data_IF_911750885802
#
_entry.id   IF_911750885802
#
_cell.length_a   1.000
_cell.length_b   1.000
_cell.length_c   1.000
_cell.angle_alpha   90.00
_cell.angle_beta   90.00
_cell.angle_gamma   90.00
#
_symmetry.space_group_name_H-M   'P 1'
#
loop_
_entity.id
_entity.type
_entity.pdbx_description
1 polymer ?
#
# COMPACT_ATOMS: atom_id res chain seq x y z
N UNK A 1 13.06 -28.54 -3.01
CA UNK A 1 12.62 -27.13 -4.21
C UNK A 1 12.57 -25.99 -3.26
N UNK A 2 13.31 -25.12 -3.60
CA UNK A 2 13.15 -23.93 -2.18
C UNK A 2 11.59 -22.90 -2.74
N UNK A 3 11.55 -22.29 -1.71
CA UNK A 3 10.51 -22.21 -1.73
C UNK A 3 10.19 -20.41 -0.65
N UNK A 4 8.92 -19.50 -0.90
CA UNK A 4 9.19 -18.44 -0.39
C UNK A 4 7.71 -17.47 -0.03
N UNK A 5 7.55 -17.01 1.03
CA UNK A 5 6.04 -16.62 1.16
C UNK A 5 6.18 -15.06 1.08
N UNK A 6 5.16 -14.87 0.40
CA UNK A 6 4.81 -12.87 0.30
C UNK A 6 3.04 -12.61 0.95
N UNK A 7 3.49 -12.06 2.30
CA UNK A 7 2.31 -11.50 2.71
C UNK A 7 1.87 -10.22 2.49
N UNK A 8 0.93 -9.42 1.89
CA UNK A 8 0.24 -7.93 2.19
C UNK A 8 -0.64 -8.07 3.16
N UNK A 9 -0.78 -7.14 3.95
CA UNK A 9 -1.31 -7.05 5.02
C UNK A 9 -2.02 -5.60 4.98
N UNK A 10 -3.18 -5.88 4.49
CA UNK A 10 -4.11 -4.81 4.18
C UNK A 10 -5.26 -5.01 5.58
N UNK A 11 -5.80 -3.60 5.71
CA UNK A 11 -6.40 -3.09 6.38
C UNK A 11 -7.91 -3.87 6.70
N UNK A 12 -8.37 -4.71 5.83
CA UNK A 12 -9.45 -5.41 5.17
C UNK A 12 -9.07 -6.96 5.05
N UNK A 13 -8.05 -7.42 4.42
CA UNK A 13 -7.89 -8.44 3.98
C UNK A 13 -6.08 -8.43 4.05
N UNK A 14 -5.43 -9.64 4.26
CA UNK A 14 -4.29 -10.33 4.07
C UNK A 14 -4.33 -10.83 2.94
N UNK A 15 -3.18 -10.77 2.15
CA UNK A 15 -2.88 -11.86 1.00
C UNK A 15 -1.48 -11.96 0.94
N UNK A 16 -1.56 -13.82 0.79
CA UNK A 16 -0.76 -14.56 0.90
C UNK A 16 -0.81 -15.26 -0.49
N UNK A 17 0.85 -15.04 -0.54
CA UNK A 17 1.56 -15.88 -2.01
C UNK A 17 2.45 -17.14 -1.86
N UNK A 18 2.61 -18.35 -2.29
CA UNK A 18 3.77 -18.71 -2.35
C UNK A 18 4.15 -19.03 -3.75
N UNK A 19 5.29 -19.11 -3.43
CA UNK A 19 6.54 -18.65 -4.52
C UNK A 19 7.78 -19.35 -4.62
N UNK A 20 7.87 -19.79 -5.98
CA UNK A 20 9.24 -20.61 -6.06
C UNK A 20 10.69 -19.40 -5.73
N UNK A 21 11.66 -20.22 -5.60
CA UNK A 21 12.63 -18.95 -5.74
C UNK A 21 13.41 -18.54 -6.73
N UNK A 22 12.41 -18.98 -7.97
CA UNK A 22 12.76 -18.07 -9.22
C UNK A 22 11.82 -16.84 -9.42
N UNK A 23 11.08 -16.73 -8.37
CA UNK A 23 9.93 -15.53 -7.98
C UNK A 23 8.53 -15.95 -9.07
N UNK A 24 8.27 -17.58 -9.34
CA UNK A 24 7.15 -17.93 -9.85
C UNK A 24 6.29 -17.83 -8.94
N UNK A 25 4.83 -17.04 -8.63
CA UNK A 25 3.61 -17.44 -8.16
C UNK A 25 3.15 -18.60 -7.98
N UNK A 26 3.10 -19.82 -7.47
CA UNK A 26 2.52 -21.47 -7.25
C UNK A 26 1.02 -21.04 -7.07
N UNK A 27 0.68 -20.28 -5.71
CA UNK A 27 -0.50 -20.69 -5.47
C UNK A 27 -0.77 -19.18 -4.59
N UNK A 28 -1.64 -18.88 -4.28
CA UNK A 28 -2.22 -17.37 -3.69
C UNK A 28 -3.55 -17.73 -2.81
N UNK A 29 -3.95 -16.95 -1.64
CA UNK A 29 -5.18 -16.85 -1.06
C UNK A 29 -5.00 -15.70 -0.28
N UNK A 30 -6.45 -15.74 0.31
CA UNK A 30 -6.82 -14.05 1.13
C UNK A 30 -7.64 -14.64 2.60
N UNK A 31 -7.28 -14.05 3.23
CA UNK A 31 -8.09 -13.96 4.43
C UNK A 31 -8.51 -12.88 5.29
N UNK A 32 -9.17 -12.38 6.10
CA UNK A 32 -9.53 -11.52 6.30
C UNK A 32 -8.71 -10.98 7.56
N UNK A 33 -8.61 -9.47 7.87
CA UNK A 33 -7.39 -9.28 8.54
C UNK A 33 -8.33 -8.75 10.19
N UNK A 34 -7.44 -9.74 10.62
CA UNK A 34 -8.69 -9.77 12.14
C UNK A 34 -7.98 -8.10 13.01
N UNK A 35 -9.05 -7.66 13.20
CA UNK A 35 -8.41 -6.41 13.84
C UNK A 35 -8.60 -6.27 15.50
N UNK A 36 -9.49 -7.04 15.66
CA UNK A 36 -9.73 -7.13 17.60
C UNK A 36 -8.74 -6.89 18.21
N UNK A 37 -9.06 -6.25 19.41
CA UNK A 37 -7.83 -6.19 20.23
C UNK A 37 -6.38 -5.37 19.60
N UNK A 38 -6.56 -4.83 19.22
CA UNK A 38 -6.09 -3.62 18.15
C UNK A 38 -5.33 -4.70 17.57
N UNK A 39 -5.20 -5.86 16.88
CA UNK A 39 -4.79 -6.25 15.49
C UNK A 39 -3.94 -7.24 15.81
N UNK A 40 -3.86 -7.57 17.72
CA UNK A 40 -2.83 -8.52 17.92
C UNK A 40 -2.58 -10.08 17.73
N UNK A 41 -3.63 -10.62 16.67
CA UNK A 41 -3.82 -11.24 16.19
C UNK A 41 -3.72 -11.96 14.80
N UNK A 42 -3.11 -10.77 14.64
CA UNK A 42 -2.71 -10.73 13.09
C UNK A 42 -1.75 -12.03 12.57
N UNK A 43 -0.79 -11.30 12.91
CA UNK A 43 0.70 -11.99 12.92
C UNK A 43 0.58 -13.59 13.05
N UNK A 44 0.02 -14.23 14.36
CA UNK A 44 -0.62 -15.25 15.05
C UNK A 44 -1.22 -16.08 13.89
N UNK A 45 -2.54 -15.39 13.27
CA UNK A 45 -3.14 -15.84 12.48
C UNK A 45 -2.78 -16.46 10.86
N UNK A 46 -1.62 -15.27 10.69
CA UNK A 46 -0.96 -15.54 9.34
C UNK A 46 0.30 -16.51 9.49
N UNK A 47 0.89 -16.76 10.77
CA UNK A 47 1.89 -18.04 10.80
C UNK A 47 0.78 -18.80 10.98
N UNK A 48 -0.06 -19.24 11.58
CA UNK A 48 -1.02 -21.02 11.39
C UNK A 48 -1.23 -20.76 10.09
N UNK A 49 -1.78 -20.39 9.36
CA UNK A 49 -1.95 -19.91 7.76
C UNK A 49 -0.91 -20.51 7.03
N UNK A 50 0.20 -20.12 6.96
CA UNK A 50 1.53 -20.32 6.41
C UNK A 50 2.06 -21.84 7.05
N UNK A 51 1.99 -22.34 8.49
CA UNK A 51 1.95 -23.63 8.69
C UNK A 51 1.06 -24.36 7.97
N UNK A 52 -0.41 -24.36 8.18
CA UNK A 52 -1.37 -25.57 7.37
C UNK A 52 -0.87 -25.24 5.83
N UNK A 53 -0.46 -24.15 4.98
CA UNK A 53 0.27 -24.58 3.95
C UNK A 53 1.29 -25.71 3.43
N UNK A 54 2.24 -25.40 4.37
CA UNK A 54 3.36 -26.38 4.24
C UNK A 54 2.88 -27.45 4.73
N UNK A 55 2.42 -27.89 5.71
CA UNK A 55 2.10 -29.15 5.95
C UNK A 55 1.12 -30.06 4.75
N UNK A 56 0.11 -29.13 4.42
CA UNK A 56 -0.52 -29.65 3.47
C UNK A 56 -0.25 -30.02 2.03
N UNK A 57 0.84 -29.22 2.09
CA UNK A 57 1.51 -29.81 0.49
C UNK A 57 3.12 -30.03 0.91
N UNK A 58 3.44 -30.77 1.83
CA UNK A 58 4.46 -31.58 2.70
C UNK A 58 6.07 -30.81 2.10
N UNK A 59 5.57 -29.60 2.38
CA UNK A 59 6.60 -28.98 2.16
C UNK A 59 8.03 -28.90 3.66
N UNK A 60 9.11 -29.06 3.21
CA UNK A 60 9.92 -29.59 4.49
C UNK A 60 10.20 -27.76 4.96
N UNK A 61 9.89 -27.59 6.52
CA UNK A 61 10.13 -26.15 6.87
C UNK A 61 11.87 -25.84 6.23
N UNK A 62 12.77 -26.58 6.21
CA UNK A 62 14.16 -25.88 5.92
C UNK A 62 13.90 -25.71 4.57
N UNK A 63 12.91 -25.99 3.75
CA UNK A 63 12.88 -25.42 2.18
C UNK A 63 12.31 -24.06 2.02
N UNK A 64 11.40 -23.61 3.27
CA UNK A 64 11.40 -22.68 2.95
C UNK A 64 12.41 -21.51 2.99
N UNK A 65 13.06 -20.51 2.50
CA UNK A 65 14.06 -19.27 2.40
C UNK A 65 13.53 -18.53 3.07
N UNK A 66 12.08 -18.20 2.98
CA UNK A 66 11.47 -16.97 3.82
C UNK A 66 10.51 -16.71 4.05
N UNK A 67 10.05 -15.73 4.51
CA UNK A 67 8.70 -14.99 4.38
C UNK A 67 8.57 -13.33 4.21
N UNK A 68 7.93 -12.89 3.36
CA UNK A 68 8.44 -11.34 2.80
C UNK A 68 7.18 -10.49 3.52
N UNK A 69 7.26 -9.71 4.72
CA UNK A 69 5.47 -9.35 4.95
C UNK A 69 5.58 -7.73 4.41
N UNK A 70 4.40 -7.17 2.95
CA UNK A 70 4.50 -5.87 3.46
C UNK A 70 3.48 -5.50 4.81
N UNK A 71 3.53 -3.96 4.86
CA UNK A 71 2.25 -3.58 6.18
C UNK A 71 2.28 -2.35 5.84
N UNK A 72 1.29 -2.14 5.98
CA UNK A 72 0.85 -0.56 5.91
C UNK A 72 1.42 0.39 7.00
N UNK A 73 2.01 1.33 6.48
CA UNK A 73 2.76 2.60 7.16
C UNK A 73 4.32 2.12 7.53
N UNK A 74 5.00 2.94 8.23
CA UNK A 74 6.38 3.69 8.24
C UNK A 74 7.05 2.36 8.76
N UNK A 75 8.01 1.42 8.29
CA UNK A 75 8.98 0.42 8.31
C UNK A 75 10.48 0.48 8.76
N UNK A 76 11.12 0.65 9.69
CA UNK A 76 12.60 1.01 9.73
C UNK A 76 13.60 -0.45 9.10
N UNK A 77 14.41 -0.28 9.08
CA UNK A 77 15.49 -0.94 8.56
C UNK A 77 15.65 -2.12 9.34
N UNK A 78 15.03 -2.45 10.66
CA UNK A 78 15.34 -3.51 11.42
C UNK A 78 13.71 -4.10 11.49
N UNK A 79 12.86 -3.73 10.78
CA UNK A 79 11.48 -4.44 10.75
C UNK A 79 10.50 -3.89 12.05
N UNK A 80 10.92 -2.60 12.58
CA UNK A 80 9.95 -2.32 13.73
C UNK A 80 9.15 -1.03 12.67
N UNK A 81 7.41 -1.39 13.29
CA UNK A 81 6.59 -0.06 12.76
C UNK A 81 6.30 0.44 13.69
N UNK A 82 6.70 1.99 13.95
CA UNK A 82 5.79 3.01 15.00
C UNK A 82 4.53 2.98 15.28
N UNK A 83 3.70 2.89 14.30
CA UNK A 83 2.48 3.22 13.83
C UNK A 83 1.86 2.72 12.95
N UNK A 84 0.93 1.80 12.99
CA UNK A 84 -0.04 1.36 11.92
C UNK A 84 -1.35 1.44 12.23
N UNK A 85 -2.00 2.66 11.74
CA UNK A 85 -3.49 3.20 12.58
C UNK A 85 -4.65 1.82 12.31
N UNK A 86 -4.30 1.84 10.50
CA UNK A 86 -5.19 0.71 9.64
C UNK A 86 -5.13 -0.36 10.79
N UNK A 87 -4.21 -1.35 11.26
CA UNK A 87 -4.02 -2.35 11.77
C UNK A 87 -4.27 -2.02 13.46
N UNK A 88 -4.47 -1.07 13.97
CA UNK A 88 -4.45 -0.70 15.71
C UNK A 88 -2.81 -1.18 16.12
N UNK A 89 -1.99 -1.35 15.74
CA UNK A 89 -0.51 -1.38 15.80
C UNK A 89 0.37 0.01 16.68
N UNK A 90 0.84 -0.27 17.81
CA UNK A 90 1.50 0.57 18.21
C UNK A 90 2.78 0.29 18.50
N UNK A 91 4.12 0.93 17.67
CA UNK A 91 5.28 0.26 18.59
C UNK A 91 5.54 -1.29 18.25
N UNK A 92 5.87 -1.84 17.25
CA UNK A 92 5.79 -3.54 16.97
C UNK A 92 6.79 -3.30 16.15
N UNK A 93 8.38 -4.22 16.71
CA UNK A 93 8.95 -4.81 15.65
C UNK A 93 8.68 -6.62 15.04
N UNK A 94 7.81 -5.92 14.24
CA UNK A 94 6.92 -7.35 13.14
C UNK A 94 7.59 -7.92 12.59
N UNK A 95 8.76 -7.66 12.46
CA UNK A 95 10.09 -8.80 12.33
C UNK A 95 10.72 -9.91 13.35
N UNK A 96 10.39 -9.18 14.21
CA UNK A 96 10.98 -10.48 15.72
C UNK A 96 9.90 -10.92 15.99
N UNK A 97 8.73 -10.55 16.16
CA UNK A 97 7.38 -11.18 16.62
C UNK A 97 7.07 -12.36 15.61
N UNK A 98 7.07 -11.61 14.29
CA UNK A 98 6.71 -13.25 13.39
C UNK A 98 7.74 -14.16 13.08
N UNK A 99 8.75 -13.80 13.56
CA UNK A 99 10.00 -15.28 13.51
C UNK A 99 9.93 -15.54 14.68
N UNK A 100 9.48 -15.19 16.45
CA UNK A 100 9.66 -15.82 17.34
C UNK A 100 8.27 -16.98 17.09
N UNK A 101 6.88 -16.64 16.48
CA UNK A 101 6.38 -17.32 16.12
C UNK A 101 6.09 -18.42 14.90
N UNK A 102 6.70 -17.91 13.71
CA UNK A 102 6.81 -19.07 12.97
C UNK A 102 7.95 -19.63 12.43
N UNK A 103 9.39 -19.38 13.51
CA UNK A 103 10.46 -19.93 13.56
C UNK A 103 11.14 -19.78 11.90
N UNK A 104 10.67 -18.97 10.92
CA UNK A 104 11.08 -18.66 9.88
C UNK A 104 11.89 -17.15 9.27
N UNK A 105 13.00 -17.49 8.68
CA UNK A 105 13.19 -16.33 8.36
C UNK A 105 12.55 -15.11 7.39
N UNK A 106 12.42 -13.78 8.34
CA UNK A 106 11.43 -12.93 7.53
C UNK A 106 12.12 -11.34 7.36
N UNK A 107 11.42 -11.16 6.46
CA UNK A 107 11.63 -9.28 6.33
C UNK A 107 10.44 -8.42 6.24
N UNK A 108 10.62 -7.50 6.68
CA UNK A 108 9.31 -6.70 6.51
C UNK A 108 9.64 -5.38 6.18
N UNK A 109 8.77 -4.54 4.95
CA UNK A 109 8.58 -3.82 4.95
C UNK A 109 7.77 -2.78 4.51
N UNK A 110 7.38 -1.50 4.30
CA UNK A 110 6.58 -0.89 3.67
C UNK A 110 5.77 -1.34 2.62
N UNK A 111 4.43 -1.58 2.35
CA UNK A 111 3.61 -1.84 1.18
C UNK A 111 3.82 -1.44 0.09
N UNK A 112 4.13 0.23 -0.42
CA UNK A 112 4.36 0.64 -1.46
C UNK A 112 6.02 0.43 -1.80
N UNK A 113 6.62 0.15 -1.08
CA UNK A 113 8.19 -0.27 -0.89
C UNK A 113 8.74 -1.43 -1.35
N UNK A 114 7.57 -2.41 -0.62
CA UNK A 114 7.87 -4.22 -1.11
C UNK A 114 7.22 -3.85 -2.51
N UNK A 115 6.17 -3.08 -2.81
CA UNK A 115 5.73 -3.28 -4.63
C UNK A 115 6.20 -2.97 -5.42
N UNK A 116 6.97 -1.62 -5.13
CA UNK A 116 7.95 -1.45 -5.93
C UNK A 116 9.58 -2.04 -5.98
N UNK A 117 9.33 -2.77 -5.26
CA UNK A 117 10.67 -4.14 -5.20
C UNK A 117 10.23 -5.27 -6.20
N UNK A 118 8.99 -5.51 -5.80
CA UNK A 118 8.37 -6.46 -6.47
C UNK A 118 8.23 -6.48 -8.57
N UNK A 119 7.89 -4.57 -8.84
CA UNK A 119 8.04 -4.08 -9.81
C UNK A 119 9.61 -4.40 -10.68
N UNK A 120 10.41 -3.76 -9.58
CA UNK A 120 11.95 -4.04 -10.50
C UNK A 120 12.18 -5.51 -10.09
N UNK A 121 11.88 -6.44 -9.67
CA UNK A 121 11.80 -8.10 -9.71
C UNK A 121 11.13 -8.55 -10.92
N UNK A 122 9.79 -8.74 -11.34
CA UNK A 122 9.32 -9.15 -11.75
C UNK A 122 8.04 -8.64 -12.53
N UNK A 123 8.27 -6.79 -12.46
CA UNK A 123 7.13 -6.35 -13.28
C UNK A 123 7.70 -5.14 -14.17
N UNK A 124 6.99 -3.80 -14.45
CA UNK A 124 7.58 -2.95 -15.52
C UNK A 124 8.63 -2.33 -15.05
N UNK A 125 9.26 -2.50 -14.13
CA UNK A 125 10.68 -2.02 -13.46
C UNK A 125 11.92 -3.74 -13.92
N UNK A 126 11.60 -4.58 -14.48
CA UNK A 126 12.52 -5.77 -14.77
C UNK A 126 13.99 -5.09 -15.70
N UNK A 127 14.99 -5.47 -14.69
CA UNK A 127 16.27 -4.78 -15.59
C UNK A 127 16.41 -3.35 -15.53
N UNK A 128 16.29 -2.49 -14.62
CA UNK A 128 16.23 -1.45 -13.59
C UNK A 128 17.10 -1.61 -12.68
N UNK A 129 18.18 -0.97 -11.75
CA UNK A 129 18.21 -0.90 -10.59
C UNK A 129 17.38 0.49 -9.69
N UNK A 130 17.49 1.16 -10.32
CA UNK A 130 16.67 2.46 -9.95
C UNK A 130 15.25 2.32 -10.29
N UNK A 131 14.00 2.56 -9.26
CA UNK A 131 12.79 2.66 -9.56
C UNK A 131 12.22 3.28 -8.30
N UNK A 132 11.24 4.08 -9.08
CA UNK A 132 10.17 5.29 -8.17
C UNK A 132 8.80 4.51 -8.78
N UNK A 133 8.15 3.88 -8.37
CA UNK A 133 6.53 3.65 -7.98
C UNK A 133 5.55 4.66 -7.14
N UNK A 134 4.66 4.88 -8.13
CA UNK A 134 4.03 5.73 -7.36
C UNK A 134 2.69 4.70 -7.76
N UNK A 135 1.39 4.85 -6.65
CA UNK A 135 0.09 4.20 -6.42
C UNK A 135 -0.63 5.37 -6.72
N UNK A 136 -1.77 5.08 -7.18
CA UNK A 136 -2.76 6.44 -7.04
C UNK A 136 -4.06 5.13 -6.56
N UNK A 137 -4.57 5.20 -5.42
CA UNK A 137 -5.63 4.45 -5.05
C UNK A 137 -6.33 5.51 -3.90
N UNK A 138 -7.00 4.95 -3.10
CA UNK A 138 -7.55 5.18 -1.50
C UNK A 138 -6.92 6.77 -1.20
N UNK A 139 -5.89 6.77 -1.47
CA UNK A 139 -4.27 7.95 -1.12
C UNK A 139 -3.51 7.26 -2.17
N UNK A 140 -2.08 8.41 -1.89
CA UNK A 140 -1.18 8.30 -2.86
C UNK A 140 -0.17 7.64 -2.00
N UNK A 141 0.35 6.09 -3.00
CA UNK A 141 1.73 5.63 -2.31
C UNK A 141 3.13 5.87 -3.04
N UNK A 142 4.25 5.88 -2.44
CA UNK A 142 5.24 6.23 -2.77
C UNK A 142 6.41 4.18 -2.65
N UNK A 143 7.11 3.96 -3.42
CA UNK A 143 8.26 3.44 -3.55
C UNK A 143 9.36 3.95 -4.17
N UNK A 144 10.13 3.61 -3.38
CA UNK A 144 11.80 4.43 -4.01
C UNK A 144 12.67 2.85 -3.51
N UNK A 145 13.24 2.57 -5.02
CA UNK A 145 14.28 1.70 -4.96
C UNK A 145 15.68 2.24 -6.11
N UNK A 146 16.63 2.49 -5.49
CA UNK A 146 17.99 2.83 -5.58
C UNK A 146 18.60 1.49 -5.63
N UNK A 147 19.56 1.66 -6.43
CA UNK A 147 20.88 0.40 -6.73
C UNK A 147 20.13 -1.05 -6.34
N UNK A 148 18.84 -1.42 -6.45
CA UNK A 148 18.42 -2.28 -6.02
C UNK A 148 18.02 -2.57 -4.68
N UNK A 149 18.01 -1.76 -4.16
CA UNK A 149 17.97 -1.08 -2.85
C UNK A 149 16.76 -0.68 -1.96
N UNK A 150 15.06 -0.61 -1.32
CA UNK A 150 14.62 0.00 -0.93
C UNK A 150 15.10 1.42 -0.33
N UNK A 151 15.04 2.50 -0.60
CA UNK A 151 14.63 3.94 0.11
C UNK A 151 13.86 4.08 0.77
N UNK A 152 13.58 3.21 2.49
CA UNK A 152 12.93 3.50 3.43
C UNK A 152 13.51 5.03 4.60
N UNK A 153 14.43 5.57 3.63
CA UNK A 153 14.94 6.59 5.06
C UNK A 153 15.21 6.33 6.71
N UNK A 154 15.80 6.88 6.68
CA UNK A 154 15.79 6.68 9.02
C UNK A 154 14.97 6.89 9.33
N UNK A 155 13.89 6.92 9.22
CA UNK A 155 12.40 6.52 10.28
C UNK A 155 11.76 6.21 9.76
N UNK A 156 11.57 4.76 7.92
CA UNK A 156 10.95 4.39 7.57
C UNK A 156 10.31 5.27 6.71
N UNK A 157 10.10 6.24 6.24
CA UNK A 157 9.32 7.35 5.53
C UNK A 157 9.64 8.11 4.37
N UNK A 158 10.29 7.17 3.69
CA UNK A 158 11.20 6.92 2.60
C UNK A 158 10.20 6.48 1.92
N UNK A 159 9.57 7.59 0.79
CA UNK A 159 8.70 7.11 -0.18
C UNK A 159 7.46 7.95 0.34
N UNK A 160 7.52 8.33 1.05
CA UNK A 160 5.86 8.88 1.45
C UNK A 160 5.49 10.51 0.58
N UNK A 161 5.59 10.20 -0.83
CA UNK A 161 5.29 11.04 -1.12
C UNK A 161 3.67 11.35 -1.75
N UNK A 162 3.28 11.19 -0.96
CA UNK A 162 1.93 11.60 -1.07
C UNK A 162 1.98 12.45 -0.14
N UNK A 163 2.26 12.53 0.91
CA UNK A 163 2.32 13.64 2.02
C UNK A 163 3.13 14.59 1.77
N UNK A 164 3.86 14.78 0.26
CA UNK A 164 4.91 15.91 0.22
C UNK A 164 3.36 17.44 -0.08
N UNK A 165 3.89 18.47 0.44
CA UNK A 165 3.43 19.65 0.05
C UNK A 165 3.50 19.67 -0.91
N UNK A 166 2.27 20.10 -1.96
CA UNK A 166 2.04 20.87 -3.06
C UNK A 166 1.17 21.99 -3.57
N UNK A 167 0.42 22.24 -2.17
CA UNK A 167 -0.06 23.63 -1.95
C UNK A 167 -0.20 23.97 -0.40
N UNK A 168 0.47 25.44 -0.30
CA UNK A 168 0.78 26.03 0.86
C UNK A 168 -0.47 26.53 1.44
N UNK A 169 -1.54 27.29 0.90
CA UNK A 169 -2.64 27.69 1.28
C UNK A 169 -4.07 26.26 1.61
N UNK A 170 -3.82 24.98 1.62
CA UNK A 170 -4.97 24.36 1.94
C UNK A 170 -5.09 24.50 3.42
N UNK A 171 -6.60 24.81 3.76
CA UNK A 171 -6.89 25.03 5.00
C UNK A 171 -7.58 23.81 5.93
N UNK A 172 -8.03 22.85 4.64
CA UNK A 172 -8.02 20.99 5.34
C UNK A 172 -7.02 20.34 5.59
N UNK A 173 -6.98 19.43 6.95
CA UNK A 173 -5.49 18.91 7.13
C UNK A 173 -5.76 17.85 6.23
N UNK A 174 -4.44 17.31 5.87
CA UNK A 174 -4.54 15.95 5.41
C UNK A 174 -4.66 14.83 6.72
N UNK A 175 -5.01 13.64 6.24
CA UNK A 175 -4.74 12.54 7.39
C UNK A 175 -3.35 12.39 8.26
N UNK A 176 -2.20 13.03 7.57
CA UNK A 176 -1.07 12.64 8.21
C UNK A 176 -0.39 13.69 9.30
N UNK A 177 -1.47 15.25 9.09
CA UNK A 177 -1.47 15.95 10.24
C UNK A 177 -1.20 17.75 9.55
N UNK A 178 -0.39 17.22 8.09
CA UNK A 178 -0.08 18.44 7.42
C UNK A 178 -1.06 18.49 6.34
N UNK A 179 -0.68 19.96 5.84
CA UNK A 179 -1.92 20.83 5.03
C UNK A 179 -1.46 20.58 3.41
N UNK A 180 -2.20 20.40 2.01
CA UNK A 180 -1.90 20.58 0.84
C UNK A 180 -0.91 19.53 0.59
N UNK A 181 -1.06 17.81 0.75
CA UNK A 181 -0.21 17.13 0.35
C UNK A 181 -1.10 16.73 -0.86
N UNK A 182 0.17 16.04 -1.64
CA UNK A 182 -0.29 15.45 -3.01
C UNK A 182 -1.38 14.83 -2.88
N UNK A 183 -1.65 13.73 -1.73
CA UNK A 183 -2.66 13.27 -1.81
C UNK A 183 -3.87 13.75 -1.96
N UNK A 184 -4.01 14.67 -1.36
CA UNK A 184 -5.53 15.15 -1.01
C UNK A 184 -6.01 15.83 -2.43
N UNK A 185 -4.88 15.98 -3.37
CA UNK A 185 -5.77 16.53 -5.26
C UNK A 185 -5.76 15.10 -5.98
N UNK A 186 -5.23 14.51 -6.34
CA UNK A 186 -4.45 13.35 -7.24
C UNK A 186 -4.93 11.77 -6.94
N UNK A 187 -5.46 11.28 -5.37
CA UNK A 187 -6.05 10.33 -4.83
C UNK A 187 -7.31 10.16 -5.33
N UNK A 188 -7.97 9.28 -5.28
CA UNK A 188 -9.34 8.67 -5.99
C UNK A 188 -9.87 9.57 -4.87
N UNK A 189 -9.84 9.90 -3.37
CA UNK A 189 -10.67 10.80 -2.22
C UNK A 189 -10.52 12.11 -2.66
N UNK A 190 -9.14 12.60 -3.13
CA UNK A 190 -8.64 13.58 -3.13
C UNK A 190 -9.43 14.27 -4.44
N UNK A 191 -9.03 13.65 -5.80
CA UNK A 191 -10.11 14.08 -6.61
C UNK A 191 -11.85 14.80 -6.56
N UNK A 192 -11.93 13.37 -5.86
CA UNK A 192 -13.48 13.55 -5.60
C UNK A 192 -13.95 14.79 -4.28
N UNK A 193 -13.09 15.23 -3.65
CA UNK A 193 -13.30 16.22 -2.67
C UNK A 193 -12.88 17.72 -3.36
N UNK A 194 -11.77 17.55 -4.57
CA UNK A 194 -12.00 18.43 -5.00
C UNK A 194 -13.20 18.88 -5.53
N UNK A 195 -13.42 17.54 -6.67
CA UNK A 195 -14.71 17.72 -7.56
C UNK A 195 -15.86 18.62 -6.48
N UNK A 196 -16.32 18.15 -5.32
CA UNK A 196 -17.10 18.69 -4.58
C UNK A 196 -17.04 19.85 -4.54
N UNK A 197 -15.92 20.96 -3.85
CA UNK A 197 -16.04 22.15 -3.66
C UNK A 197 -15.41 22.77 -4.60
N UNK A 198 -15.32 22.58 -5.88
CA UNK A 198 -15.76 22.91 -7.70
C UNK A 198 -16.94 23.24 -7.89
N UNK A 199 -17.74 22.07 -7.72
CA UNK A 199 -19.11 22.00 -7.83
C UNK A 199 -19.94 22.57 -6.86
N UNK A 200 -19.38 23.21 -5.81
CA UNK A 200 -19.66 24.71 -5.09
C UNK A 200 -19.94 25.46 -4.97
N UNK A 201 -18.85 26.18 -6.19
CA UNK A 201 -18.60 27.28 -6.00
C UNK A 201 -18.24 27.52 -7.65
N UNK A 202 -19.05 26.92 -8.26
CA UNK A 202 -19.04 26.01 -9.71
C UNK A 202 -20.53 26.40 -9.93
N UNK A 203 -21.05 27.33 -10.88
CA UNK A 203 -22.76 26.93 -11.31
C UNK A 203 -23.08 27.01 -12.67
N UNK A 204 -21.83 26.52 -13.50
CA UNK A 204 -21.67 25.92 -14.64
C UNK A 204 -21.91 24.44 -14.80
N UNK A 205 -22.78 24.01 -15.73
CA UNK A 205 -23.58 22.96 -16.20
C UNK A 205 -22.63 22.20 -16.26
N UNK A 206 -22.99 20.67 -15.04
CA UNK A 206 -21.73 19.79 -15.41
C UNK A 206 -23.06 18.29 -14.98
N UNK A 207 -21.88 17.07 -15.74
CA UNK A 207 -23.09 16.16 -15.40
C UNK A 207 -22.97 15.45 -14.08
N UNK A 208 -21.47 16.05 -13.58
CA UNK A 208 -20.93 15.49 -12.21
C UNK A 208 -21.92 15.54 -11.46
N UNK A 209 -23.09 16.53 -11.09
CA UNK A 209 -24.26 16.70 -10.42
C UNK A 209 -25.45 15.41 -10.55
N UNK A 210 -25.13 15.20 -11.10
CA UNK A 210 -26.64 13.84 -11.31
C UNK A 210 -26.16 12.75 -10.96
N UNK A 211 -24.84 12.81 -10.16
CA UNK A 211 -24.66 11.44 -9.47
C UNK A 211 -24.63 11.66 -7.96
N UNK A 212 -25.82 11.20 -7.09
CA UNK A 212 -25.91 11.00 -6.00
C UNK A 212 -24.71 10.30 -5.01
N UNK A 213 -23.77 9.57 -5.54
CA UNK A 213 -22.18 9.01 -5.15
C UNK A 213 -21.43 9.49 -5.81
N UNK A 214 -20.51 10.43 -5.86
CA UNK A 214 -19.56 10.71 -7.03
C UNK A 214 -18.57 9.64 -6.87
N UNK A 215 -17.63 9.72 -7.22
CA UNK A 215 -16.14 8.59 -7.27
C UNK A 215 -15.42 9.18 -8.36
N UNK A 216 -14.42 8.90 -8.40
CA UNK A 216 -12.60 9.26 -9.00
C UNK A 216 -13.26 8.39 -10.72
N UNK A 217 -13.97 7.44 -11.00
CA UNK A 217 -13.99 7.25 -12.09
C UNK A 217 -15.14 7.71 -13.08
N UNK A 218 -16.28 8.06 -12.06
CA UNK A 218 -17.28 8.89 -12.82
C UNK A 218 -16.24 10.65 -13.35
N UNK A 219 -15.68 10.93 -12.59
CA UNK A 219 -14.66 12.17 -12.79
C UNK A 219 -14.17 12.06 -13.96
N UNK A 220 -13.50 10.86 -14.14
CA UNK A 220 -12.71 10.56 -15.54
C UNK A 220 -13.94 10.34 -17.12
N UNK A 221 -14.89 9.51 -16.68
CA UNK A 221 -15.25 9.26 -17.62
C UNK A 221 -16.39 10.32 -18.34
N UNK A 222 -16.60 10.84 -17.15
CA UNK A 222 -17.42 12.66 -17.99
C UNK A 222 -16.29 13.96 -18.39
N UNK A 223 -15.16 13.46 -17.65
CA UNK A 223 -14.33 14.19 -18.83
C UNK A 223 -13.81 13.77 -19.96
N UNK A 224 -14.07 12.72 -20.18
CA UNK A 224 -13.67 11.67 -21.62
C UNK A 224 -14.78 12.07 -22.57
N UNK A 225 -16.16 12.16 -21.64
CA UNK A 225 -17.23 12.41 -22.71
C UNK A 225 -17.53 14.08 -23.21
N UNK A 226 -16.27 15.29 -22.37
CA UNK A 226 -16.55 16.41 -22.66
C UNK A 226 -16.87 17.24 -21.73
N UNK A 227 -17.18 17.15 -20.43
CA UNK A 227 -17.39 17.57 -19.74
C UNK A 227 -16.43 18.60 -19.26
N UNK A 228 -17.17 19.76 -19.26
CA UNK A 228 -15.77 21.07 -18.81
C UNK A 228 -15.43 20.86 -17.39
N UNK A 229 -16.26 20.98 -16.54
CA UNK A 229 -16.19 21.38 -15.28
C UNK A 229 -14.99 19.79 -14.63
N UNK A 230 -15.79 18.84 -15.36
CA UNK A 230 -14.59 17.23 -15.17
C UNK A 230 -13.39 17.87 -15.97
N UNK A 231 -13.50 18.44 -17.29
CA UNK A 231 -11.87 18.42 -17.83
C UNK A 231 -10.89 19.62 -16.77
N UNK A 232 -11.64 19.91 -16.69
CA UNK A 232 -10.97 21.21 -15.77
C UNK A 232 -10.05 21.05 -14.30
N UNK A 233 -10.80 20.10 -13.99
CA UNK A 233 -10.44 18.94 -12.67
C UNK A 233 -9.57 18.46 -12.69
N UNK A 234 -9.25 17.66 -13.85
CA UNK A 234 -8.93 16.42 -14.17
C UNK A 234 -7.50 16.47 -14.77
N UNK A 235 -7.31 17.89 -15.51
CA UNK A 235 -6.16 18.95 -15.86
C UNK A 235 -5.82 19.64 -14.65
N UNK A 236 -5.93 20.06 -13.36
CA UNK A 236 -5.73 20.75 -12.53
C UNK A 236 -4.98 20.00 -11.34
N UNK A 237 -5.24 18.35 -11.57
CA UNK A 237 -4.48 17.35 -10.85
C UNK A 237 -3.28 16.69 -10.93
#
# INVERSE_FOLDING_TARGET
>A
MKYGFGVDIGGTTIKIGLFSVDGNLMEKWEIPTNKTDNGKHILTEIADFINRIIESKDIEKSDVIGVGLGVPGPVNKNGYVSVCVNLGWNSINVEEEFHKISDLPVKVGNDANVAALGEMWQGAGKGYQDVLMVTLGTGVGGGCVLNGQIVSGIHGAGGEIGHMPVKDDEETPCNCGNHGCLEQYVSATGIVTQAKKMLENDERPSSLRDYDCLDAKHIYDEATKGDVVANELVDST
#
